data_IF_434873240751
#
_entry.id   IF_434873240751
#
_cell.length_a   1.000
_cell.length_b   1.000
_cell.length_c   1.000
_cell.angle_alpha   90.00
_cell.angle_beta   90.00
_cell.angle_gamma   90.00
#
_symmetry.space_group_name_H-M   'P 1'
#
loop_
_entity.id
_entity.type
_entity.pdbx_description
1 polymer ?
#
# COMPACT_ATOMS: atom_id res chain seq x y z
N UNK A 1 -31.48 13.93 36.10
CA UNK A 1 -30.14 13.27 36.95
C UNK A 1 -30.37 12.22 36.14
N UNK A 2 -28.98 12.47 35.59
CA UNK A 2 -28.50 11.77 34.26
C UNK A 2 -28.39 10.32 35.02
N UNK A 3 -28.27 8.93 33.81
CA UNK A 3 -28.57 7.82 34.17
C UNK A 3 -27.07 7.00 35.18
N UNK A 4 -26.10 7.58 35.19
CA UNK A 4 -24.84 7.68 35.42
C UNK A 4 -24.88 8.39 36.85
N UNK A 5 -25.46 9.64 37.34
CA UNK A 5 -25.57 9.84 38.12
C UNK A 5 -26.70 8.75 39.35
N UNK A 6 -27.46 8.53 38.85
CA UNK A 6 -28.10 7.08 39.17
C UNK A 6 -27.16 6.11 39.66
N UNK A 7 -26.46 5.32 39.03
CA UNK A 7 -25.46 4.67 38.60
C UNK A 7 -24.35 4.85 39.99
N UNK A 8 -23.97 6.12 39.90
CA UNK A 8 -22.79 5.99 40.47
C UNK A 8 -23.35 6.20 42.34
N UNK A 9 -24.68 7.07 42.41
CA UNK A 9 -25.18 6.92 43.95
C UNK A 9 -25.49 5.66 44.48
N UNK A 10 -26.12 4.40 43.62
CA UNK A 10 -26.46 2.83 43.59
C UNK A 10 -25.27 1.87 43.83
N UNK A 11 -23.76 2.09 43.28
CA UNK A 11 -22.61 1.44 43.62
C UNK A 11 -21.89 1.69 44.94
N UNK A 12 -22.32 3.36 45.13
CA UNK A 12 -21.52 4.13 46.69
C UNK A 12 -22.93 3.57 47.84
N UNK A 13 -24.21 3.32 47.61
CA UNK A 13 -25.29 2.87 48.13
C UNK A 13 -24.88 1.31 48.66
N UNK A 14 -24.64 0.66 47.71
CA UNK A 14 -24.25 -1.57 47.92
C UNK A 14 -23.21 -1.54 47.72
N UNK A 15 -21.67 -0.40 47.62
CA UNK A 15 -20.68 -0.72 47.82
C UNK A 15 -19.50 -1.17 49.39
N UNK A 16 -20.47 -1.13 50.21
CA UNK A 16 -19.84 -1.32 51.79
C UNK A 16 -19.89 -0.39 53.02
N UNK A 17 -20.45 0.82 51.97
CA UNK A 17 -20.44 2.15 53.08
C UNK A 17 -21.23 2.14 53.97
N UNK A 18 -22.70 1.89 53.50
CA UNK A 18 -23.87 1.68 54.80
C UNK A 18 -23.84 0.28 55.86
N UNK A 19 -22.97 -0.15 55.28
CA UNK A 19 -22.83 -1.61 55.69
C UNK A 19 -21.94 -1.69 57.15
N UNK A 20 -21.10 -1.28 57.35
CA UNK A 20 -19.97 -1.23 58.31
C UNK A 20 -20.54 0.26 59.42
N UNK A 21 -20.34 1.26 58.63
CA UNK A 21 -21.38 2.14 59.84
C UNK A 21 -21.85 1.53 60.61
N UNK A 22 -22.96 0.43 60.06
CA UNK A 22 -24.39 -0.13 60.96
C UNK A 22 -23.63 -1.18 61.67
N UNK A 23 -22.54 -2.10 61.43
CA UNK A 23 -21.75 -2.84 62.19
C UNK A 23 -21.16 -2.32 63.06
N UNK A 24 -20.46 -1.32 63.21
CA UNK A 24 -19.71 -0.43 64.08
C UNK A 24 -20.75 0.01 65.19
N UNK A 25 -21.45 0.89 64.86
CA UNK A 25 -23.01 0.92 65.56
C UNK A 25 -23.76 -0.53 66.37
N UNK A 26 -23.89 -1.61 66.16
CA UNK A 26 -24.42 -2.65 66.90
C UNK A 26 -23.03 -3.04 67.22
N UNK A 27 -21.99 -3.05 67.21
CA UNK A 27 -20.85 -3.17 68.49
C UNK A 27 -21.00 -2.14 69.33
N UNK A 28 -20.43 -0.41 69.08
CA UNK A 28 -20.90 0.23 69.82
C UNK A 28 -22.09 -0.06 70.90
N UNK A 29 -23.28 -0.29 70.38
CA UNK A 29 -24.54 -0.33 71.42
C UNK A 29 -24.45 -1.79 72.32
N UNK A 30 -23.91 -2.99 71.82
CA UNK A 30 -23.96 -4.18 72.16
C UNK A 30 -22.76 -4.03 73.45
N UNK A 31 -21.76 -2.84 73.39
CA UNK A 31 -20.60 -2.55 74.19
C UNK A 31 -21.01 -1.84 75.08
N UNK A 32 -21.91 -0.68 75.12
CA UNK A 32 -22.68 0.05 76.32
C UNK A 32 -23.50 -0.69 76.79
N UNK A 33 -24.51 -1.59 76.68
CA UNK A 33 -25.46 -2.18 76.98
C UNK A 33 -24.52 -3.74 77.90
N UNK A 34 -23.57 -4.21 77.58
CA UNK A 34 -22.77 -4.94 78.31
C UNK A 34 -21.91 -4.49 79.85
N UNK A 35 -21.52 -2.84 79.31
CA UNK A 35 -20.90 -1.74 80.35
C UNK A 35 -22.18 -1.80 81.59
N UNK A 36 -23.36 -1.73 81.22
CA UNK A 36 -24.40 -1.41 81.94
C UNK A 36 -25.40 -2.30 82.44
N UNK A 37 -25.24 -4.11 82.20
CA UNK A 37 -25.91 -4.89 82.45
C UNK A 37 -25.55 -5.44 84.07
N UNK A 38 -26.85 -5.90 84.42
CA UNK A 38 -26.35 -6.44 85.69
C UNK A 38 -26.54 -8.67 85.61
N UNK A 39 -25.71 -8.91 84.79
CA UNK A 39 -26.61 -9.95 84.51
C UNK A 39 -26.31 -11.05 84.85
N UNK A 40 -26.13 -12.40 84.74
CA UNK A 40 -25.13 -13.34 85.20
C UNK A 40 -23.83 -13.63 84.95
N UNK A 41 -23.47 -14.27 85.66
CA UNK A 41 -21.58 -14.23 85.26
C UNK A 41 -21.20 -15.64 83.68
N UNK A 42 -22.54 -16.04 83.16
CA UNK A 42 -22.43 -16.95 81.82
C UNK A 42 -23.36 -16.25 81.09
N UNK A 43 -24.44 -14.87 81.09
CA UNK A 43 -24.81 -14.20 80.47
C UNK A 43 -23.83 -13.40 79.57
N UNK A 44 -23.10 -12.39 80.76
CA UNK A 44 -22.23 -11.68 80.50
C UNK A 44 -20.89 -12.58 79.58
N UNK A 45 -20.87 -13.58 79.72
CA UNK A 45 -19.05 -14.06 79.09
C UNK A 45 -19.59 -14.67 77.59
N UNK A 46 -20.83 -14.89 77.38
CA UNK A 46 -21.95 -14.77 76.23
C UNK A 46 -21.87 -13.99 75.26
N UNK A 47 -22.28 -12.35 76.20
CA UNK A 47 -22.25 -11.27 75.01
C UNK A 47 -20.54 -10.67 75.21
N UNK A 48 -19.81 -10.92 76.16
CA UNK A 48 -18.14 -10.84 75.33
C UNK A 48 -18.17 -11.75 74.28
N UNK A 49 -18.19 -13.14 74.08
CA UNK A 49 -17.48 -13.93 73.01
C UNK A 49 -18.19 -13.23 71.59
N UNK A 50 -19.85 -12.29 71.66
CA UNK A 50 -20.29 -12.04 70.39
C UNK A 50 -19.66 -10.81 70.36
N UNK A 51 -19.16 -9.72 71.44
CA UNK A 51 -18.25 -9.04 70.59
C UNK A 51 -17.43 -9.31 70.07
N UNK A 52 -16.74 -10.19 70.97
CA UNK A 52 -15.28 -10.31 69.89
C UNK A 52 -15.25 -11.49 68.34
N UNK A 53 -16.44 -11.69 68.30
CA UNK A 53 -16.97 -12.28 66.49
C UNK A 53 -16.94 -11.08 66.08
N UNK A 54 -18.09 -10.29 66.74
CA UNK A 54 -18.27 -9.07 66.01
C UNK A 54 -17.03 -8.11 65.53
N UNK A 55 -16.02 -7.94 66.34
CA UNK A 55 -15.15 -7.57 65.82
C UNK A 55 -14.07 -7.68 64.88
N UNK A 56 -13.80 -8.96 64.78
CA UNK A 56 -13.38 -9.88 63.84
C UNK A 56 -14.30 -9.75 62.78
N UNK A 57 -15.44 -9.93 62.46
CA UNK A 57 -16.10 -9.39 61.53
C UNK A 57 -15.44 -7.88 60.47
N UNK A 58 -15.87 -6.92 61.92
CA UNK A 58 -15.40 -5.78 61.19
C UNK A 58 -13.69 -5.51 60.78
N UNK A 59 -12.90 -6.28 61.13
CA UNK A 59 -11.48 -6.00 60.78
C UNK A 59 -11.66 -7.26 59.58
N UNK A 60 -12.01 -8.41 59.39
CA UNK A 60 -12.32 -8.99 58.31
C UNK A 60 -12.60 -7.87 57.05
N UNK A 61 -14.09 -7.28 57.05
CA UNK A 61 -14.48 -6.48 56.40
C UNK A 61 -13.47 -4.93 56.11
N UNK A 62 -13.08 -4.26 56.84
CA UNK A 62 -11.89 -3.28 56.61
C UNK A 62 -10.59 -3.94 55.55
N UNK A 63 -10.17 -5.08 56.19
CA UNK A 63 -9.07 -6.03 55.33
C UNK A 63 -9.60 -6.26 53.82
N UNK A 64 -10.61 -6.35 53.85
CA UNK A 64 -10.93 -6.75 52.46
C UNK A 64 -11.40 -5.50 51.24
N UNK A 65 -11.85 -4.33 52.40
CA UNK A 65 -12.13 -3.44 51.41
C UNK A 65 -11.13 -2.60 51.02
N UNK A 66 -9.60 -2.94 52.00
CA UNK A 66 -8.73 -2.32 51.66
C UNK A 66 -7.73 -3.03 50.58
N UNK A 67 -8.11 -4.45 50.38
CA UNK A 67 -7.56 -5.56 49.10
C UNK A 67 -8.30 -5.25 48.22
N UNK A 68 -9.61 -4.88 47.96
CA UNK A 68 -10.31 -4.42 46.71
C UNK A 68 -9.78 -3.51 46.44
N UNK A 69 -9.70 -2.12 47.19
CA UNK A 69 -8.92 -0.81 46.73
C UNK A 69 -7.41 -1.20 45.98
N UNK A 70 -7.05 -1.73 46.45
CA UNK A 70 -5.11 -2.08 46.16
C UNK A 70 -5.18 -3.12 44.51
N UNK A 71 -6.71 -4.05 44.33
CA UNK A 71 -7.13 -4.77 43.02
C UNK A 71 -7.37 -3.62 42.27
N UNK A 72 -8.32 -2.71 42.44
CA UNK A 72 -9.05 -1.97 41.50
C UNK A 72 -7.50 -0.62 40.99
N UNK A 73 -7.43 -0.52 41.91
CA UNK A 73 -5.86 0.58 41.31
C UNK A 73 -5.18 -0.03 40.55
N UNK A 74 -4.30 -1.28 40.91
CA UNK A 74 -4.08 -2.72 39.40
C UNK A 74 -4.44 -2.56 38.44
N UNK A 75 -5.54 -2.69 38.29
CA UNK A 75 -6.62 -2.90 37.24
C UNK A 75 -6.74 -1.65 36.55
N UNK A 76 -7.21 -0.55 37.38
CA UNK A 76 -6.93 0.81 36.58
C UNK A 76 -5.39 1.12 35.84
N UNK A 77 -4.45 0.85 36.56
CA UNK A 77 -3.17 0.97 35.79
C UNK A 77 -3.03 -0.35 34.39
N UNK A 78 -3.73 -1.51 34.82
CA UNK A 78 -3.39 -2.49 33.42
C UNK A 78 -4.31 -1.96 32.38
N UNK A 79 -5.69 -1.19 32.78
CA UNK A 79 -6.25 -0.65 31.47
C UNK A 79 -5.79 0.77 31.32
N UNK A 80 -5.18 1.46 31.73
CA UNK A 80 -4.33 2.65 31.03
C UNK A 80 -3.01 2.04 30.21
N UNK A 81 -2.13 1.03 30.64
CA UNK A 81 -1.37 -0.02 29.57
C UNK A 81 -1.93 -0.49 28.30
N UNK A 82 -3.17 -1.25 28.68
CA UNK A 82 -3.84 -1.80 27.36
C UNK A 82 -4.30 -0.47 26.23
N UNK A 83 -4.84 0.78 26.83
CA UNK A 83 -5.25 1.89 26.51
C UNK A 83 -4.08 2.17 25.39
N UNK A 84 -2.75 2.08 26.12
CA UNK A 84 -2.00 2.76 25.04
C UNK A 84 -1.22 2.07 24.38
N UNK A 85 -1.34 0.48 24.67
CA UNK A 85 -0.98 -0.56 23.80
C UNK A 85 -1.70 -0.54 22.37
N UNK A 86 -3.31 -0.72 22.55
CA UNK A 86 -4.16 -0.51 21.50
C UNK A 86 -4.16 1.05 20.20
N UNK A 87 -3.59 2.21 21.17
CA UNK A 87 -3.38 3.29 21.03
C UNK A 87 -2.03 3.15 19.76
N UNK A 88 -0.80 2.56 20.11
CA UNK A 88 0.08 2.03 19.49
C UNK A 88 -0.07 1.39 18.45
N UNK A 89 -0.79 0.22 18.25
CA UNK A 89 -1.22 -0.83 17.61
C UNK A 89 -1.99 -0.01 16.17
N UNK A 90 -3.02 1.01 16.92
CA UNK A 90 -3.75 2.06 15.52
C UNK A 90 -2.47 2.46 14.80
N UNK A 91 -1.57 3.60 15.57
CA UNK A 91 -0.93 4.33 14.82
C UNK A 91 0.25 3.70 14.29
N UNK A 92 0.28 2.01 14.24
CA UNK A 92 1.40 1.48 13.06
C UNK A 92 0.36 0.55 12.47
N UNK A 93 -0.68 0.34 12.41
CA UNK A 93 -1.72 0.36 11.17
C UNK A 93 -2.16 1.38 10.39
N UNK A 94 -2.05 2.36 11.03
CA UNK A 94 -2.25 3.42 10.03
C UNK A 94 -0.70 3.92 9.29
N UNK A 95 -0.02 3.49 9.75
CA UNK A 95 1.09 4.04 8.61
C UNK A 95 1.63 2.60 7.67
N UNK A 96 0.52 1.32 8.03
CA UNK A 96 1.09 0.40 7.01
C UNK A 96 -0.11 0.51 5.97
N UNK A 97 -0.94 1.00 6.38
CA UNK A 97 -2.16 1.42 5.60
C UNK A 97 -1.61 2.28 4.89
N UNK A 98 -1.16 3.50 5.15
CA UNK A 98 0.08 4.57 4.25
C UNK A 98 0.89 4.05 3.12
N UNK A 99 2.07 3.42 3.93
CA UNK A 99 3.35 2.41 2.81
C UNK A 99 2.08 2.01 1.94
N UNK A 100 1.29 0.58 2.02
CA UNK A 100 0.71 -0.20 1.51
C UNK A 100 -0.01 0.77 -0.01
N UNK A 101 -0.51 1.83 0.57
CA UNK A 101 -1.19 2.44 -0.65
C UNK A 101 -0.07 3.00 -1.58
N UNK A 102 1.04 3.88 -1.40
CA UNK A 102 1.91 4.18 -2.20
C UNK A 102 2.85 3.28 -2.83
N UNK A 103 2.67 1.53 -1.84
CA UNK A 103 3.67 0.96 -3.20
C UNK A 103 2.11 0.21 -3.96
N UNK A 104 0.92 0.51 -4.08
CA UNK A 104 0.03 0.10 -4.81
C UNK A 104 -0.12 1.19 -5.42
N UNK A 105 0.16 2.26 -5.64
CA UNK A 105 0.59 3.73 -6.71
C UNK A 105 1.17 3.09 -7.12
N UNK A 106 2.58 2.58 -7.13
CA UNK A 106 3.90 2.36 -7.92
C UNK A 106 3.42 1.25 -8.62
N UNK A 107 2.95 0.05 -8.23
CA UNK A 107 2.56 -1.05 -8.78
C UNK A 107 1.63 -0.29 -9.60
N UNK A 108 0.63 -0.14 -9.96
CA UNK A 108 -0.35 0.73 -10.78
C UNK A 108 -0.09 1.24 -12.11
N UNK A 109 1.10 2.07 -11.96
CA UNK A 109 2.33 3.02 -13.05
C UNK A 109 3.16 2.06 -13.48
N UNK A 110 3.57 0.71 -12.44
CA UNK A 110 4.29 0.20 -13.61
C UNK A 110 3.64 -0.73 -14.36
N UNK A 111 2.28 -0.87 -14.33
CA UNK A 111 1.17 -2.43 -14.44
C UNK A 111 1.16 -1.27 -15.85
N UNK A 112 0.59 0.10 -15.69
CA UNK A 112 -0.36 1.26 -16.60
C UNK A 112 1.40 1.14 -18.30
N UNK A 113 2.53 1.70 -17.29
CA UNK A 113 3.69 1.76 -18.66
C UNK A 113 3.90 0.13 -19.03
N UNK A 114 4.07 -0.80 -18.47
CA UNK A 114 3.95 -2.33 -19.21
C UNK A 114 2.95 -2.36 -20.37
N UNK A 115 1.34 -1.86 -19.92
CA UNK A 115 0.51 -2.29 -20.81
C UNK A 115 0.59 -1.39 -22.06
N UNK A 116 1.78 0.25 -22.01
CA UNK A 116 2.03 1.00 -22.68
C UNK A 116 3.24 0.25 -23.50
N UNK A 117 4.12 -0.26 -23.41
CA UNK A 117 5.29 -0.34 -23.98
C UNK A 117 4.83 -2.03 -24.37
N UNK A 118 3.65 -3.09 -24.10
CA UNK A 118 2.98 -4.29 -24.66
C UNK A 118 2.00 -3.75 -26.17
N UNK A 119 1.63 -2.44 -25.88
CA UNK A 119 0.87 -1.71 -26.93
C UNK A 119 1.37 -1.11 -27.93
N UNK A 120 2.82 -0.73 -27.69
CA UNK A 120 3.91 -0.14 -28.60
C UNK A 120 4.63 -1.32 -29.50
N UNK A 121 4.87 -2.64 -28.74
CA UNK A 121 5.20 -3.93 -29.23
C UNK A 121 4.08 -4.01 -29.99
N UNK A 122 3.07 -4.67 -29.99
CA UNK A 122 2.36 -4.55 -30.83
C UNK A 122 2.19 -4.26 -32.14
N UNK A 123 1.94 -2.66 -31.85
CA UNK A 123 2.07 -1.97 -33.31
C UNK A 123 3.87 -2.48 -33.90
N UNK A 124 5.02 -2.72 -33.37
CA UNK A 124 5.93 -2.87 -33.79
C UNK A 124 6.17 -4.32 -34.57
N UNK A 125 5.64 -5.12 -34.06
CA UNK A 125 5.46 -6.71 -34.50
C UNK A 125 4.80 -6.46 -35.67
N UNK A 126 3.69 -6.00 -36.05
CA UNK A 126 3.21 -5.77 -37.26
C UNK A 126 4.26 -5.09 -38.57
N UNK A 127 5.02 -4.72 -37.88
CA UNK A 127 5.85 -4.32 -39.24
C UNK A 127 7.00 -5.18 -39.47
N UNK A 128 7.38 -5.56 -40.80
CA UNK A 128 8.02 -6.75 -41.05
C UNK A 128 9.82 -6.47 -40.18
N UNK A 129 10.33 -7.71 -39.93
CA UNK A 129 11.31 -7.56 -39.37
C UNK A 129 13.02 -6.44 -40.44
N UNK A 130 13.21 -5.80 -39.50
CA UNK A 130 14.29 -4.86 -39.74
C UNK A 130 15.48 -5.39 -40.71
N UNK A 131 15.98 -6.81 -40.12
CA UNK A 131 17.38 -7.38 -41.18
C UNK A 131 16.23 -7.87 -42.51
N UNK A 132 15.50 -8.61 -42.68
CA UNK A 132 14.73 -8.94 -44.13
C UNK A 132 14.35 -7.69 -44.67
N UNK A 133 14.00 -6.30 -44.20
CA UNK A 133 13.98 -4.81 -45.12
C UNK A 133 15.33 -4.45 -45.35
N UNK A 134 16.18 -4.84 -44.66
CA UNK A 134 17.73 -4.44 -44.85
C UNK A 134 18.18 -5.19 -46.11
N UNK A 135 18.09 -6.29 -45.82
CA UNK A 135 18.23 -7.49 -46.97
C UNK A 135 17.64 -7.10 -47.94
N UNK A 136 16.13 -6.87 -48.12
CA UNK A 136 15.83 -6.33 -49.43
C UNK A 136 16.25 -5.07 -50.28
N UNK A 137 16.34 -3.82 -49.01
CA UNK A 137 17.28 -2.58 -49.59
C UNK A 137 18.84 -2.76 -50.28
N UNK A 138 19.40 -4.08 -49.89
CA UNK A 138 20.69 -4.17 -50.03
C UNK A 138 20.57 -4.23 -51.56
N UNK A 139 19.49 -5.52 -51.79
CA UNK A 139 18.70 -6.27 -53.34
C UNK A 139 18.78 -5.02 -54.44
N UNK A 140 17.71 -4.21 -53.92
CA UNK A 140 17.08 -3.57 -54.72
C UNK A 140 18.42 -2.53 -55.32
N UNK A 141 18.91 -1.93 -53.64
CA UNK A 141 20.15 -1.11 -54.25
C UNK A 141 21.18 -1.48 -55.33
N UNK A 142 21.65 -3.05 -55.71
CA UNK A 142 22.43 -3.64 -56.53
C UNK A 142 21.75 -3.67 -57.58
N UNK A 143 20.34 -3.93 -57.82
CA UNK A 143 19.79 -3.83 -59.05
C UNK A 143 19.51 -2.59 -59.41
N UNK A 144 19.28 -1.37 -58.96
CA UNK A 144 19.44 -0.28 -59.43
C UNK A 144 20.86 0.10 -59.84
N UNK A 145 21.61 -0.19 -59.57
CA UNK A 145 23.50 -0.11 -59.50
C UNK A 145 23.78 -0.76 -60.79
N UNK A 146 23.35 -1.79 -61.38
CA UNK A 146 23.17 -2.91 -62.49
C UNK A 146 22.44 -2.52 -63.48
N UNK A 147 21.43 -1.96 -63.58
CA UNK A 147 20.51 -1.38 -64.24
C UNK A 147 20.94 -0.32 -64.74
N UNK A 148 21.67 1.00 -63.86
CA UNK A 148 22.19 2.72 -64.13
C UNK A 148 23.33 1.82 -64.92
N UNK A 149 24.45 1.11 -64.62
CA UNK A 149 25.36 0.22 -65.69
C UNK A 149 24.63 -0.16 -67.03
N UNK A 150 23.39 -0.79 -66.90
CA UNK A 150 23.46 -1.38 -68.71
C UNK A 150 22.98 -0.05 -68.73
N UNK A 151 22.18 0.90 -68.58
CA UNK A 151 21.66 2.70 -69.40
C UNK A 151 23.30 2.93 -69.81
N UNK A 152 23.63 2.92 -68.78
CA UNK A 152 25.14 4.10 -69.63
C UNK A 152 25.82 2.90 -70.34
N UNK A 153 26.03 1.64 -70.58
CA UNK A 153 26.69 0.79 -71.63
C UNK A 153 25.63 0.72 -72.48
N UNK A 154 24.25 1.01 -72.53
CA UNK A 154 23.53 0.93 -73.69
C UNK A 154 23.52 2.70 -74.72
N UNK A 155 23.47 3.98 -74.09
CA UNK A 155 24.24 4.99 -74.36
C UNK A 155 25.22 5.35 -74.49
N UNK A 156 26.42 4.58 -74.41
CA UNK A 156 27.49 4.48 -75.03
C UNK A 156 27.47 3.78 -76.17
N UNK A 157 26.78 2.65 -76.81
CA UNK A 157 26.59 2.25 -77.64
C UNK A 157 25.49 2.80 -78.65
N UNK A 158 24.98 3.64 -78.18
CA UNK A 158 23.86 4.59 -79.20
C UNK A 158 24.52 5.39 -79.76
N UNK A 159 25.60 6.07 -78.94
CA UNK A 159 26.60 7.09 -79.22
C UNK A 159 27.72 6.68 -80.34
N UNK A 160 28.44 5.91 -79.81
CA UNK A 160 28.99 5.28 -80.89
C UNK A 160 28.20 4.61 -82.29
N UNK A 161 27.08 4.22 -82.34
CA UNK A 161 26.49 4.15 -83.96
C UNK A 161 25.55 5.36 -84.33
N UNK A 162 25.59 6.37 -83.96
CA UNK A 162 25.30 7.63 -83.80
C UNK A 162 26.83 8.41 -84.67
N UNK A 163 27.82 8.24 -84.43
CA UNK A 163 29.07 8.46 -84.82
C UNK A 163 29.75 7.51 -85.88
N UNK A 164 29.37 6.57 -85.93
CA UNK A 164 29.49 5.59 -87.00
C UNK A 164 28.27 5.69 -88.40
N UNK A 165 27.15 6.34 -88.29
CA UNK A 165 26.35 6.85 -88.77
C UNK A 165 26.54 8.42 -89.85
N UNK A 166 27.32 9.07 -88.58
CA UNK A 166 27.69 10.62 -89.41
C UNK A 166 28.83 10.46 -90.14
N UNK A 167 29.36 9.23 -90.00
CA UNK A 167 30.64 9.11 -90.54
C UNK A 167 30.19 8.59 -92.11
N UNK A 168 29.53 7.61 -92.58
CA UNK A 168 28.71 6.96 -93.45
C UNK A 168 28.09 7.97 -94.25
N UNK A 169 27.20 9.13 -93.97
CA UNK A 169 26.68 9.99 -94.19
C UNK A 169 27.55 10.82 -94.82
N UNK A 170 28.99 11.58 -94.02
CA UNK A 170 29.71 12.71 -94.22
C UNK A 170 30.63 11.72 -95.88
N UNK A 171 30.69 9.99 -95.66
CA UNK A 171 31.74 9.81 -96.81
C UNK A 171 30.56 9.61 -98.01
N UNK A 172 29.25 9.17 -98.21
CA UNK A 172 28.16 9.21 -99.22
C UNK A 172 28.16 10.76 -99.76
N UNK A 173 28.04 11.67 -98.60
CA UNK A 173 27.76 13.39 -99.34
C UNK A 173 29.60 13.72 -100.13
N UNK A 174 30.54 13.18 -99.32
CA UNK A 174 32.00 13.16 -100.51
C UNK A 174 31.69 12.23 -101.29
N UNK A 175 31.29 11.29 -101.30
CA UNK A 175 31.27 10.42 -102.47
C UNK A 175 30.15 11.26 -103.99
N UNK A 176 29.09 11.66 -103.27
CA UNK A 176 28.35 12.37 -103.99
C UNK A 176 29.16 13.73 -104.41
N UNK A 177 29.60 14.30 -103.63
CA UNK A 177 30.68 15.63 -104.12
C UNK A 177 31.55 15.23 -105.18
N UNK A 178 32.30 14.19 -105.07
CA UNK A 178 33.17 13.53 -106.05
C UNK A 178 32.84 13.24 -107.45
N UNK A 179 31.34 12.44 -107.09
CA UNK A 179 30.67 12.12 -108.69
C UNK A 179 30.11 13.50 -109.17
N UNK A 180 29.95 14.59 -108.54
CA UNK A 180 29.76 15.99 -109.06
C UNK A 180 30.49 16.61 -110.00
N UNK A 181 31.68 16.67 -108.96
CA UNK A 181 33.16 17.23 -109.70
C UNK A 181 34.02 16.38 -111.11
N UNK A 182 33.50 15.12 -110.85
CA UNK A 182 33.33 14.10 -112.48
C UNK A 182 32.48 14.15 -113.44
N UNK A 183 31.17 14.40 -112.97
CA UNK A 183 30.09 14.73 -113.76
C UNK A 183 30.68 16.02 -114.78
N UNK A 184 31.08 17.36 -113.62
CA UNK A 184 31.75 18.73 -114.00
C UNK A 184 33.27 18.82 -115.21
N UNK A 185 34.08 17.53 -115.33
CA UNK A 185 35.15 17.77 -116.43
C UNK A 185 34.47 16.86 -117.58
#
# INVERSE_FOLDING_TARGET
>A
MGDEEIIRRRLLFDGEGTGDERRLNVLLKGFLTWCNSNDSVEETQASYARMVAQIAQCEFAATKSLRCCEMNTAEQQHYDDLYNQIEEGIVAAKKDIEATKKELQEARQIRRNKMEYDALAAIIQTQPDRKTNQDKLALLRQELEASESECQKLEMKLEQRRKQFHLLISTIQGLQQLLADDEAT
#
